data_IF_689822553498
#
_entry.id   IF_689822553498
#
_cell.length_a   1.000
_cell.length_b   1.000
_cell.length_c   1.000
_cell.angle_alpha   90.00
_cell.angle_beta   90.00
_cell.angle_gamma   90.00
#
_symmetry.space_group_name_H-M   'P 1'
#
loop_
_entity.id
_entity.type
_entity.pdbx_description
1 polymer ?
#
# COMPACT_ATOMS: atom_id res chain seq x y z
N UNK A 1 -3.94 -9.01 19.32
CA UNK A 1 -2.92 -9.76 17.98
C UNK A 1 -2.31 -10.58 17.84
N UNK A 2 -2.50 -11.89 18.05
CA UNK A 2 -1.73 -12.93 18.19
C UNK A 2 -1.20 -13.98 16.78
N UNK A 3 -0.69 -13.76 16.36
CA UNK A 3 0.12 -14.17 15.06
C UNK A 3 0.92 -14.94 15.32
N UNK A 4 0.34 -16.53 15.24
CA UNK A 4 1.72 -17.33 16.09
C UNK A 4 3.03 -17.69 14.38
N UNK A 5 4.15 -17.88 14.92
CA UNK A 5 4.76 -17.89 13.68
C UNK A 5 4.56 -19.29 12.38
N UNK A 6 4.28 -19.93 13.02
CA UNK A 6 4.08 -21.43 12.23
C UNK A 6 2.39 -21.10 11.41
N UNK A 7 1.62 -20.26 11.48
CA UNK A 7 0.50 -19.95 10.69
C UNK A 7 1.06 -18.89 9.35
N UNK A 8 2.63 -18.14 9.47
CA UNK A 8 3.08 -17.37 8.26
C UNK A 8 3.18 -18.38 7.00
N UNK A 9 3.37 -18.14 6.08
CA UNK A 9 3.57 -18.78 4.69
C UNK A 9 5.06 -18.59 5.33
N UNK A 10 5.53 -20.22 4.51
CA UNK A 10 6.87 -20.50 4.66
C UNK A 10 8.05 -19.83 4.35
N UNK A 11 7.92 -18.99 3.25
CA UNK A 11 9.32 -17.58 2.76
C UNK A 11 8.99 -16.68 3.68
N UNK A 12 7.83 -16.15 4.35
CA UNK A 12 7.69 -15.41 4.94
C UNK A 12 8.21 -15.91 6.74
N UNK A 13 7.95 -16.62 6.66
CA UNK A 13 8.73 -17.31 8.57
C UNK A 13 9.77 -17.33 8.02
N UNK A 14 10.88 -18.08 7.34
CA UNK A 14 12.02 -17.45 7.10
C UNK A 14 12.59 -16.11 7.43
N UNK A 15 12.29 -15.03 6.26
CA UNK A 15 12.36 -14.04 6.30
C UNK A 15 12.44 -13.45 8.14
N UNK A 16 11.39 -13.56 8.32
CA UNK A 16 11.01 -13.26 10.48
C UNK A 16 12.24 -14.10 10.94
N UNK A 17 12.64 -14.73 10.79
CA UNK A 17 13.48 -15.80 11.49
C UNK A 17 15.19 -15.53 11.18
N UNK A 18 15.14 -15.15 10.18
CA UNK A 18 16.20 -14.53 9.29
C UNK A 18 16.35 -13.06 10.31
N UNK A 19 15.81 -12.17 10.43
CA UNK A 19 15.58 -10.84 11.21
C UNK A 19 15.56 -11.13 12.58
N UNK A 20 15.20 -12.01 13.30
CA UNK A 20 15.47 -12.63 14.67
C UNK A 20 16.78 -12.74 14.88
N UNK A 21 17.45 -13.80 14.34
CA UNK A 21 18.55 -14.05 14.15
C UNK A 21 19.83 -12.82 14.44
N UNK A 22 19.57 -12.44 13.05
CA UNK A 22 20.20 -11.44 13.08
C UNK A 22 20.20 -10.21 13.99
N UNK A 23 19.32 -9.93 15.10
CA UNK A 23 19.24 -9.07 15.82
C UNK A 23 19.11 -9.47 17.11
N UNK A 24 19.35 -10.64 17.35
CA UNK A 24 18.66 -11.40 18.80
C UNK A 24 17.29 -11.16 19.22
N UNK A 25 16.28 -10.86 18.32
CA UNK A 25 14.97 -10.36 18.85
C UNK A 25 14.19 -11.77 18.98
N UNK A 26 13.20 -11.26 19.89
CA UNK A 26 12.19 -12.25 20.31
C UNK A 26 10.99 -11.88 18.87
N UNK A 27 10.41 -12.70 18.67
CA UNK A 27 9.67 -12.88 17.71
C UNK A 27 8.46 -11.97 17.80
N UNK A 28 7.81 -11.41 18.80
CA UNK A 28 6.81 -10.54 19.08
C UNK A 28 7.40 -9.28 18.66
N UNK A 29 8.46 -8.75 18.88
CA UNK A 29 9.51 -7.45 18.82
C UNK A 29 9.67 -7.54 17.32
N UNK A 30 10.14 -9.01 16.74
CA UNK A 30 10.52 -8.72 14.76
C UNK A 30 9.31 -8.35 14.63
N UNK A 31 7.83 -8.78 14.87
CA UNK A 31 6.65 -8.61 13.95
C UNK A 31 6.68 -7.21 14.51
N UNK A 32 6.64 -6.64 15.20
CA UNK A 32 6.28 -5.03 16.08
C UNK A 32 6.77 -4.35 14.93
N UNK A 33 8.30 -4.17 14.80
CA UNK A 33 8.73 -4.17 14.00
C UNK A 33 8.93 -3.97 12.25
N UNK A 34 8.43 -5.13 11.82
CA UNK A 34 7.69 -5.01 10.53
C UNK A 34 6.47 -4.43 10.45
N UNK A 35 5.63 -4.15 11.68
CA UNK A 35 4.21 -3.61 11.55
C UNK A 35 4.31 -1.91 11.37
N UNK A 36 5.07 -1.88 12.30
CA UNK A 36 5.26 -0.29 12.57
C UNK A 36 5.91 0.27 11.27
N UNK A 37 7.25 -0.23 10.49
CA UNK A 37 7.74 0.04 9.04
C UNK A 37 6.71 -0.41 8.43
N UNK A 38 5.91 -1.37 8.22
CA UNK A 38 4.99 -1.26 7.18
C UNK A 38 3.91 -0.07 7.08
N UNK A 39 3.43 0.39 8.43
CA UNK A 39 2.63 1.52 8.70
C UNK A 39 3.52 2.68 7.86
N UNK A 40 4.38 2.74 8.78
CA UNK A 40 5.34 4.25 8.46
C UNK A 40 5.68 4.42 7.08
N UNK A 41 5.62 2.92 5.72
CA UNK A 41 5.60 3.12 4.55
C UNK A 41 4.56 3.06 3.90
N UNK A 42 3.14 3.45 4.36
CA UNK A 42 2.39 3.48 3.97
C UNK A 42 1.72 2.00 3.22
N UNK A 43 2.17 1.01 3.38
CA UNK A 43 1.73 -0.14 2.70
C UNK A 43 0.40 -0.65 2.86
N UNK A 44 -0.31 -0.23 3.70
CA UNK A 44 -1.92 -0.28 4.05
C UNK A 44 -1.99 1.41 3.60
N UNK A 45 -2.26 2.05 2.62
CA UNK A 45 -2.72 2.41 1.95
C UNK A 45 -3.09 2.54 0.69
N UNK A 46 -2.17 1.67 -0.25
CA UNK A 46 -2.39 0.79 -1.19
C UNK A 46 -3.11 -0.12 -1.46
N UNK A 47 -3.80 -1.07 -0.11
CA UNK A 47 -4.43 -1.90 -0.36
C UNK A 47 -6.04 -1.16 -0.25
N UNK A 48 -6.28 -0.09 0.72
CA UNK A 48 -7.67 0.17 0.70
C UNK A 48 -8.43 1.78 0.00
N UNK A 49 -7.44 2.55 -0.82
CA UNK A 49 -7.99 3.68 -1.40
C UNK A 49 -8.89 2.54 -2.67
N UNK A 50 -10.11 2.83 -2.79
CA UNK A 50 -10.60 2.39 -3.84
C UNK A 50 -10.05 4.17 -5.06
N UNK A 51 -9.61 3.90 -5.95
CA UNK A 51 -8.91 4.90 -6.50
C UNK A 51 -10.45 5.87 -7.10
N UNK A 52 -10.55 6.72 -6.74
CA UNK A 52 -11.96 7.67 -7.45
C UNK A 52 -12.00 7.64 -8.82
N UNK A 53 -13.07 6.61 -9.65
CA UNK A 53 -12.63 7.17 -10.93
C UNK A 53 -12.90 8.71 -11.47
N UNK A 54 -11.77 8.63 -11.94
CA UNK A 54 -11.01 9.58 -12.95
C UNK A 54 -12.14 10.22 -13.93
N UNK A 55 -12.82 11.43 -12.83
CA UNK A 55 -13.65 12.09 -14.12
C UNK A 55 -12.98 12.58 -15.40
N UNK A 56 -12.78 12.03 -16.28
CA UNK A 56 -12.35 12.57 -17.42
C UNK A 56 -13.36 14.13 -17.67
N UNK A 57 -12.14 15.30 -17.53
CA UNK A 57 -12.52 16.15 -17.48
C UNK A 57 -12.25 16.69 -18.93
N UNK A 58 -13.82 16.11 -19.66
CA UNK A 58 -13.69 16.18 -21.09
C UNK A 58 -13.96 17.73 -20.65
N UNK A 59 -12.83 18.73 -21.66
CA UNK A 59 -12.92 20.23 -21.59
C UNK A 59 -14.06 19.80 -22.84
N UNK A 60 -15.18 21.20 -22.36
CA UNK A 60 -16.07 21.38 -22.85
C UNK A 60 -15.57 21.91 -24.58
N UNK A 61 -15.99 21.10 -25.62
CA UNK A 61 -15.65 21.62 -27.11
C UNK A 61 -16.54 22.74 -27.20
N UNK A 62 -16.25 24.30 -27.03
CA UNK A 62 -17.43 25.39 -26.99
C UNK A 62 -16.86 24.89 -28.89
N UNK A 63 -18.29 24.27 -29.28
CA UNK A 63 -18.75 24.80 -30.86
C UNK A 63 -19.01 26.23 -30.94
N UNK A 64 -18.53 27.46 -30.41
CA UNK A 64 -19.08 28.38 -31.03
C UNK A 64 -18.38 28.82 -32.49
N UNK A 65 -19.43 28.12 -33.56
CA UNK A 65 -19.28 28.77 -34.44
C UNK A 65 -19.48 30.54 -34.66
N UNK A 66 -18.93 30.83 -34.48
CA UNK A 66 -18.79 32.22 -34.89
C UNK A 66 -18.42 32.90 -36.22
N UNK A 67 -19.77 32.43 -37.31
CA UNK A 67 -19.82 32.71 -38.42
C UNK A 67 -19.64 34.55 -38.42
N UNK A 68 -18.32 34.47 -39.01
CA UNK A 68 -17.43 36.18 -39.35
C UNK A 68 -18.35 36.33 -40.97
N UNK A 69 -19.40 36.50 -41.31
CA UNK A 69 -19.15 37.15 -42.21
C UNK A 69 -19.87 38.45 -41.81
N UNK A 70 -19.79 39.45 -42.51
CA UNK A 70 -19.37 40.14 -43.51
C UNK A 70 -20.81 41.34 -44.09
#
# INVERSE_FOLDING_TARGET
MTVELERLPPKTRQRVEELMRANGWSFSRAINEITETAIASGAFAQVGKKKAQVLQLVTPMRASGRDSSG
#
